data_IF_088030034905
#
_entry.id   IF_088030034905
#
_cell.length_a   1.000
_cell.length_b   1.000
_cell.length_c   1.000
_cell.angle_alpha   90.00
_cell.angle_beta   90.00
_cell.angle_gamma   90.00
#
_symmetry.space_group_name_H-M   'P 1'
#
loop_
_entity.id
_entity.type
_entity.pdbx_description
1 polymer ?
#
# COMPACT_ATOMS: atom_id res chain seq x y z
N UNK A 1 29.67 -35.10 8.27
CA UNK A 1 29.14 -34.78 9.32
C UNK A 1 28.13 -33.57 8.84
N UNK A 2 26.97 -33.67 8.54
CA UNK A 2 25.77 -32.91 7.94
C UNK A 2 25.20 -32.54 8.75
N UNK A 3 24.93 -31.37 9.04
CA UNK A 3 23.97 -30.37 10.10
C UNK A 3 22.50 -29.95 8.85
N UNK A 4 21.30 -30.55 8.55
CA UNK A 4 20.27 -30.13 7.72
C UNK A 4 19.74 -29.12 8.39
N UNK A 5 19.95 -28.21 7.35
CA UNK A 5 19.23 -26.81 7.79
C UNK A 5 18.07 -26.74 7.30
N UNK A 6 16.64 -27.18 8.29
CA UNK A 6 15.45 -27.35 7.71
C UNK A 6 14.51 -25.92 7.43
N UNK A 7 15.14 -25.69 6.33
CA UNK A 7 14.37 -24.76 5.35
C UNK A 7 12.66 -24.78 5.56
N UNK A 8 12.10 -24.23 6.58
CA UNK A 8 10.75 -23.87 6.29
C UNK A 8 10.36 -23.56 4.55
N UNK A 9 9.70 -24.05 4.18
CA UNK A 9 9.15 -23.29 2.50
C UNK A 9 7.93 -22.35 2.55
N UNK A 10 8.03 -21.96 3.85
CA UNK A 10 6.64 -21.09 3.63
C UNK A 10 7.01 -19.73 4.73
N UNK A 11 7.70 -18.75 4.39
CA UNK A 11 8.00 -17.50 4.89
C UNK A 11 8.09 -16.85 4.05
N UNK A 12 7.03 -16.55 3.31
CA UNK A 12 6.76 -15.14 2.77
C UNK A 12 6.79 -13.72 3.47
N UNK A 13 8.04 -13.49 3.80
CA UNK A 13 8.12 -11.97 4.45
C UNK A 13 8.32 -11.37 3.62
N UNK A 14 7.31 -10.44 3.27
CA UNK A 14 6.78 -9.98 1.87
C UNK A 14 7.54 -8.41 2.67
N UNK A 15 8.20 -8.14 1.75
CA UNK A 15 9.54 -7.30 2.49
C UNK A 15 8.64 -5.75 2.07
N UNK A 16 8.92 -5.09 3.02
CA UNK A 16 8.24 -3.45 2.86
C UNK A 16 8.41 -2.48 1.58
N UNK A 17 9.63 -3.18 1.38
CA UNK A 17 10.01 -2.58 -0.21
C UNK A 17 9.44 -3.35 -1.35
N UNK A 18 8.53 -4.34 -1.58
CA UNK A 18 7.45 -5.02 -2.34
C UNK A 18 6.31 -4.07 -2.46
N UNK A 19 5.98 -3.79 -0.77
CA UNK A 19 4.70 -3.12 -1.03
C UNK A 19 4.92 -1.35 -1.39
N UNK A 20 6.34 -1.49 -0.95
CA UNK A 20 6.62 0.01 -1.71
C UNK A 20 6.48 0.39 -3.42
N UNK A 21 7.39 -0.56 -4.23
CA UNK A 21 7.26 -1.02 -5.12
C UNK A 21 5.69 -1.46 -5.78
N UNK A 22 5.14 -1.96 -5.20
CA UNK A 22 3.69 -2.17 -5.41
C UNK A 22 2.76 -0.48 -6.19
N UNK A 23 3.25 -0.21 -4.71
CA UNK A 23 2.45 1.72 -4.58
C UNK A 23 3.04 2.27 -5.71
N UNK A 24 4.10 2.34 -5.61
CA UNK A 24 4.81 3.54 -6.70
C UNK A 24 4.63 3.09 -8.07
N UNK A 25 3.95 1.64 -8.33
CA UNK A 25 3.90 1.27 -9.82
C UNK A 25 1.86 1.58 -9.69
N UNK A 26 1.44 1.61 -8.75
CA UNK A 26 -0.34 1.60 -9.03
C UNK A 26 -0.48 3.15 -8.56
N UNK A 27 0.26 4.34 -8.07
CA UNK A 27 -0.12 5.52 -8.03
C UNK A 27 0.38 6.14 -9.10
N UNK A 28 1.28 5.50 -9.90
CA UNK A 28 1.77 6.15 -11.31
C UNK A 28 0.69 5.08 -11.90
N UNK A 29 0.07 4.12 -12.02
CA UNK A 29 -1.12 3.40 -13.49
C UNK A 29 -2.44 4.83 -12.96
N UNK A 30 -2.30 5.32 -11.65
CA UNK A 30 -3.63 5.94 -11.02
C UNK A 30 -4.10 7.53 -11.62
N UNK A 31 -2.63 8.09 -11.53
CA UNK A 31 -2.82 9.17 -12.57
C UNK A 31 -3.09 9.17 -14.15
N UNK A 32 -2.56 8.12 -14.25
CA UNK A 32 -2.79 7.89 -16.03
C UNK A 32 -4.16 6.87 -16.36
N UNK A 33 -4.69 6.39 -15.45
CA UNK A 33 -6.25 6.13 -15.59
C UNK A 33 -6.77 6.97 -15.19
N UNK A 34 -6.70 7.84 -14.41
CA UNK A 34 -7.60 9.47 -14.02
C UNK A 34 -7.89 10.13 -15.12
N UNK A 35 -6.39 10.56 -16.13
CA UNK A 35 -6.67 11.01 -16.78
C UNK A 35 -7.36 10.42 -18.16
N UNK A 36 -6.78 9.16 -18.22
CA UNK A 36 -7.67 8.42 -19.45
C UNK A 36 -9.07 7.91 -19.30
N UNK A 37 -9.71 7.91 -18.18
CA UNK A 37 -10.65 8.04 -17.45
C UNK A 37 -11.53 9.95 -17.94
N UNK A 38 -10.69 10.80 -18.09
CA UNK A 38 -11.29 11.42 -18.28
C UNK A 38 -11.13 12.63 -19.51
N UNK A 39 -10.47 12.10 -20.23
CA UNK A 39 -10.77 12.30 -21.99
C UNK A 39 -10.84 11.45 -22.62
N UNK A 40 -11.71 10.07 -21.82
CA UNK A 40 -12.21 9.14 -22.67
C UNK A 40 -11.07 8.52 -24.06
N UNK A 41 -9.86 8.20 -23.16
CA UNK A 41 -8.59 7.84 -24.26
C UNK A 41 -6.99 8.47 -23.68
N UNK A 42 -6.31 7.59 -24.57
CA UNK A 42 -4.99 7.97 -24.22
C UNK A 42 -4.50 9.17 -24.93
N UNK A 43 -5.52 10.32 -25.77
CA UNK A 43 -5.61 10.68 -26.69
C UNK A 43 -5.63 12.14 -25.73
N UNK A 44 -4.78 12.91 -25.31
CA UNK A 44 -5.36 14.11 -24.73
C UNK A 44 -4.48 15.29 -25.15
N UNK A 45 -4.84 16.68 -25.50
CA UNK A 45 -4.32 18.22 -25.98
C UNK A 45 -3.01 18.36 -25.17
N UNK A 46 -1.77 19.03 -25.73
CA UNK A 46 -0.53 19.06 -25.35
C UNK A 46 -0.19 19.60 -24.07
N UNK A 47 -1.12 20.71 -23.86
CA UNK A 47 -1.01 21.28 -22.69
C UNK A 47 -1.08 20.67 -20.79
N UNK A 48 -2.44 19.94 -21.40
CA UNK A 48 -2.76 18.87 -20.31
C UNK A 48 -1.78 17.49 -20.16
N UNK A 49 -1.12 17.21 -21.33
CA UNK A 49 0.28 16.00 -20.92
C UNK A 49 0.99 16.65 -19.99
N UNK A 50 1.14 17.97 -20.74
CA UNK A 50 2.58 18.82 -19.76
C UNK A 50 2.05 18.42 -18.42
N UNK A 51 0.95 18.81 -17.79
CA UNK A 51 0.07 19.26 -16.61
C UNK A 51 0.17 18.27 -15.93
N UNK A 52 -0.36 17.09 -16.74
CA UNK A 52 -0.05 15.61 -16.36
C UNK A 52 0.88 15.12 -15.71
N UNK A 53 1.98 15.60 -16.51
CA UNK A 53 3.53 14.55 -16.34
C UNK A 53 4.26 15.45 -14.97
N UNK A 54 3.62 17.03 -14.88
CA UNK A 54 4.59 17.90 -13.44
C UNK A 54 3.41 16.94 -12.29
N UNK A 55 2.57 17.32 -12.50
CA UNK A 55 1.45 16.50 -11.77
C UNK A 55 1.55 14.94 -10.85
N UNK A 56 2.15 14.27 -11.71
CA UNK A 56 2.98 12.87 -11.86
C UNK A 56 3.53 13.31 -11.05
N UNK A 57 4.93 13.75 -11.59
CA UNK A 57 6.53 13.66 -10.57
C UNK A 57 6.27 14.58 -9.38
N UNK A 58 5.27 15.26 -9.36
CA UNK A 58 4.89 16.24 -7.96
C UNK A 58 4.43 15.64 -7.17
N UNK A 59 3.10 15.02 -7.43
CA UNK A 59 2.31 14.14 -6.54
C UNK A 59 2.64 12.88 -6.12
N UNK A 60 3.51 12.02 -6.61
CA UNK A 60 3.97 10.73 -6.36
C UNK A 60 4.77 10.67 -5.16
N UNK A 61 5.88 11.33 -5.25
CA UNK A 61 7.03 11.33 -3.95
C UNK A 61 6.07 11.97 -2.94
N UNK A 62 5.10 12.99 -2.67
CA UNK A 62 4.46 13.07 -1.75
C UNK A 62 2.79 11.87 -1.29
N UNK A 63 2.28 11.38 -2.51
CA UNK A 63 1.96 10.11 -1.77
C UNK A 63 2.50 9.40 -0.88
N UNK A 64 3.67 9.38 -1.53
CA UNK A 64 4.40 8.12 -0.47
C UNK A 64 5.36 8.60 0.50
N UNK A 65 5.43 9.90 0.70
CA UNK A 65 5.84 10.19 1.96
C UNK A 65 4.32 10.29 3.38
N UNK A 66 3.15 11.08 2.28
CA UNK A 66 1.99 10.72 3.17
C UNK A 66 1.99 9.45 3.51
N UNK A 67 2.29 8.15 3.22
CA UNK A 67 1.93 6.85 3.15
C UNK A 67 2.82 6.00 4.11
N UNK A 68 4.43 6.48 3.99
CA UNK A 68 5.86 6.39 4.98
C UNK A 68 5.34 7.13 6.38
N UNK A 69 4.74 8.57 6.31
CA UNK A 69 4.54 8.91 7.81
C UNK A 69 3.75 8.72 8.48
N UNK A 70 2.38 8.35 7.60
CA UNK A 70 1.33 7.40 8.31
C UNK A 70 2.16 5.91 8.52
N UNK A 71 3.53 5.66 8.56
CA UNK A 71 3.90 4.11 9.33
C UNK A 71 2.99 3.05 8.40
N UNK A 72 2.66 3.06 7.17
CA UNK A 72 2.35 1.99 6.38
C UNK A 72 2.68 0.76 5.82
N UNK A 73 4.10 1.53 5.72
CA UNK A 73 5.32 0.40 5.33
C UNK A 73 5.56 -0.37 6.91
N UNK A 74 5.64 0.20 7.41
CA UNK A 74 5.83 -0.31 8.73
C UNK A 74 5.72 -1.91 9.65
N UNK A 75 4.58 -1.72 9.07
CA UNK A 75 3.49 -2.62 9.88
C UNK A 75 3.08 -3.99 8.95
N UNK A 76 3.45 -4.92 9.78
CA UNK A 76 2.88 -6.30 8.99
C UNK A 76 1.32 -6.07 8.83
N UNK A 77 0.99 -6.55 7.70
CA UNK A 77 -0.33 -6.06 7.35
C UNK A 77 -1.14 -7.47 7.55
N UNK A 78 -0.47 -8.72 7.68
CA UNK A 78 -0.69 -9.93 7.78
C UNK A 78 -1.56 -9.77 9.40
N UNK A 79 -1.19 -9.34 9.87
CA UNK A 79 -2.01 -8.83 11.57
C UNK A 79 -2.60 -7.74 11.67
N UNK A 80 -3.04 -6.63 11.08
CA UNK A 80 -3.55 -5.44 10.94
C UNK A 80 -4.92 -5.52 11.69
N UNK A 81 -5.15 -4.95 12.36
CA UNK A 81 -6.58 -5.30 12.84
C UNK A 81 -7.21 -3.57 12.36
N UNK A 82 -8.12 -3.19 12.84
CA UNK A 82 -9.37 -2.14 12.66
C UNK A 82 -8.55 -0.97 12.79
N UNK A 83 -7.82 -0.79 13.29
CA UNK A 83 -6.74 0.77 13.73
C UNK A 83 -6.00 0.99 12.98
N UNK A 84 -5.28 -0.26 12.35
CA UNK A 84 -4.28 -0.11 10.98
C UNK A 84 -4.91 -0.05 9.57
N UNK A 85 -6.80 -0.16 9.30
CA UNK A 85 -7.75 0.20 8.41
C UNK A 85 -8.07 1.46 8.25
N UNK A 86 -8.40 2.30 9.88
CA UNK A 86 -8.79 3.53 9.77
C UNK A 86 -7.80 4.64 9.47
N UNK A 87 -6.21 4.09 9.86
CA UNK A 87 -4.64 4.94 9.34
C UNK A 87 -4.63 4.84 8.17
N UNK A 88 -5.02 3.79 7.45
CA UNK A 88 -5.05 3.66 5.91
C UNK A 88 -5.98 4.73 5.18
N UNK A 89 -7.11 4.64 5.60
CA UNK A 89 -8.17 5.25 4.91
C UNK A 89 -7.67 6.86 5.32
N UNK A 90 -7.54 7.19 6.53
CA UNK A 90 -7.23 8.53 6.99
C UNK A 90 -5.65 8.87 5.95
N UNK A 91 -4.78 8.56 5.39
CA UNK A 91 -3.92 8.63 4.98
C UNK A 91 -3.68 8.47 3.19
N UNK A 92 -4.64 7.81 3.02
CA UNK A 92 -5.66 7.82 1.63
C UNK A 92 -6.47 9.02 1.30
N UNK A 93 -7.38 9.60 2.60
CA UNK A 93 -7.77 10.60 2.32
C UNK A 93 -7.06 12.05 2.40
N UNK A 94 -6.13 11.94 2.77
CA UNK A 94 -4.94 13.26 3.29
C UNK A 94 -3.89 13.25 1.90
N UNK A 95 -3.39 12.11 1.55
CA UNK A 95 -3.11 11.42 -0.13
C UNK A 95 -3.94 12.31 -0.81
N UNK A 96 -4.82 11.62 -0.86
CA UNK A 96 -6.02 12.49 -2.21
C UNK A 96 -6.21 13.96 -2.18
N UNK A 97 -6.63 14.45 -0.73
CA UNK A 97 -6.70 16.28 -0.61
C UNK A 97 -5.15 16.72 -0.92
N UNK A 98 -3.91 16.25 -0.44
CA UNK A 98 -2.66 17.19 -1.04
C UNK A 98 -2.50 17.12 -2.08
N UNK A 99 -2.92 15.87 -3.38
CA UNK A 99 -3.26 15.85 -4.82
C UNK A 99 -3.98 17.13 -4.98
N UNK A 100 -5.48 17.06 -4.65
CA UNK A 100 -6.13 17.95 -5.07
C UNK A 100 -5.25 19.51 -4.91
N UNK A 101 -5.03 19.86 -3.40
CA UNK A 101 -4.53 21.02 -3.26
C UNK A 101 -3.42 21.61 -4.08
N UNK A 102 -2.52 20.40 -4.60
CA UNK A 102 -1.08 20.55 -5.58
C UNK A 102 -1.97 20.83 -7.04
N UNK A 103 -2.79 20.40 -7.27
CA UNK A 103 -3.00 19.92 -8.77
C UNK A 103 -4.00 20.96 -9.13
N UNK A 104 -4.76 21.70 -8.06
CA UNK A 104 -5.77 22.95 -8.21
C UNK A 104 -5.40 24.43 -8.04
N UNK A 105 -4.42 24.00 -7.04
CA UNK A 105 -3.64 25.62 -6.32
C UNK A 105 -2.19 25.98 -6.69
N UNK A 106 -1.87 24.85 -6.52
CA UNK A 106 0.25 25.04 -5.92
C UNK A 106 0.71 24.89 -7.40
N UNK A 107 0.10 24.21 -8.20
CA UNK A 107 0.96 23.75 -9.58
C UNK A 107 0.51 24.86 -10.43
N UNK A 108 -0.59 25.59 -10.63
CA UNK A 108 -1.17 26.95 -11.42
C UNK A 108 -0.97 28.12 -10.75
N UNK A 109 -0.45 27.95 -9.24
CA UNK A 109 -0.01 29.36 -8.83
C UNK A 109 1.96 29.44 -8.80
N UNK A 110 2.62 28.71 -8.61
CA UNK A 110 3.86 28.69 -9.12
C UNK A 110 4.06 28.73 -10.83
N UNK A 111 3.16 28.82 -11.36
CA UNK A 111 3.68 28.34 -13.06
C UNK A 111 3.72 27.31 -14.06
N UNK A 112 3.94 26.62 -13.16
CA UNK A 112 4.50 25.00 -13.19
C UNK A 112 3.47 24.43 -14.46
N UNK A 113 2.41 24.89 -14.66
CA UNK A 113 1.54 24.33 -15.25
C UNK A 113 0.53 25.74 -16.34
N UNK A 114 0.89 25.31 -16.98
CA UNK A 114 -0.33 26.22 -18.21
C UNK A 114 -1.90 26.23 -18.47
N UNK A 115 -2.15 24.97 -17.51
CA UNK A 115 -3.65 25.07 -17.87
C UNK A 115 -3.71 24.15 -16.17
N UNK A 116 -4.65 24.32 -15.48
CA UNK A 116 -5.28 23.94 -14.38
C UNK A 116 -5.57 22.46 -14.42
N UNK A 117 -5.11 21.54 -13.84
CA UNK A 117 -5.73 20.40 -13.99
C UNK A 117 -7.08 20.13 -13.65
N UNK A 118 -7.83 19.29 -14.15
CA UNK A 118 -9.11 19.45 -14.46
C UNK A 118 -9.56 18.72 -12.92
N UNK A 119 -10.18 19.56 -12.13
CA UNK A 119 -11.18 18.86 -10.53
C UNK A 119 -11.08 17.61 -10.48
N UNK A 120 -12.47 16.98 -12.29
CA UNK A 120 -12.59 15.66 -12.23
C UNK A 120 -11.04 14.73 -12.26
N UNK A 121 -10.25 14.95 -12.82
CA UNK A 121 -8.47 14.42 -12.79
C UNK A 121 -8.47 14.07 -11.28
N UNK A 122 -8.25 15.10 -10.71
CA UNK A 122 -7.82 15.18 -8.90
C UNK A 122 -8.86 14.29 -8.05
N UNK A 123 -10.45 14.25 -8.57
CA UNK A 123 -11.04 13.87 -7.62
C UNK A 123 -10.87 11.91 -7.75
N UNK A 124 -10.75 11.79 -9.71
CA UNK A 124 -10.78 10.36 -10.08
C UNK A 124 -9.18 9.81 -9.19
N UNK A 125 -8.41 10.09 -9.41
CA UNK A 125 -7.09 10.14 -9.06
C UNK A 125 -6.89 9.76 -7.22
N UNK A 126 -7.40 11.16 -6.47
CA UNK A 126 -7.44 10.38 -5.52
C UNK A 126 -8.15 9.16 -4.88
N UNK A 127 -9.14 8.94 -5.88
CA UNK A 127 -10.01 7.35 -5.07
C UNK A 127 -9.47 6.19 -5.70
N UNK A 128 -8.67 6.29 -6.83
CA UNK A 128 -7.55 5.55 -7.44
C UNK A 128 -6.79 4.62 -6.24
N UNK A 129 -6.27 5.84 -6.54
CA UNK A 129 -4.80 6.00 -5.58
C UNK A 129 -5.67 5.11 -3.81
N UNK A 130 -6.51 5.73 -3.30
CA UNK A 130 -6.95 5.37 -2.07
C UNK A 130 -7.59 3.59 -2.37
N UNK A 131 -7.74 3.45 -3.21
CA UNK A 131 -8.18 2.00 -3.61
C UNK A 131 -7.18 1.10 -3.65
N UNK A 132 -5.58 1.54 -4.76
CA UNK A 132 -4.82 1.07 -4.97
C UNK A 132 -3.78 1.12 -3.70
N UNK A 133 -3.70 1.85 -3.04
CA UNK A 133 -3.06 1.83 -1.49
C UNK A 133 -3.82 0.48 -0.71
N UNK A 134 -4.83 0.70 -0.96
CA UNK A 134 -5.14 -0.99 0.21
C UNK A 134 -5.69 -2.43 -0.89
N UNK A 135 -5.75 -2.12 -2.37
CA UNK A 135 -5.48 -3.98 -2.38
C UNK A 135 -4.55 -4.51 -2.30
N UNK A 136 -3.02 -4.02 -2.34
CA UNK A 136 -2.23 -5.18 -1.91
C UNK A 136 -2.06 -5.58 -0.55
N UNK A 137 -2.23 -4.63 0.31
CA UNK A 137 -2.53 -5.06 1.77
C UNK A 137 -3.59 -5.95 1.95
N UNK A 138 -4.98 -6.03 1.28
CA UNK A 138 -6.18 -6.28 1.52
C UNK A 138 -5.36 -7.64 1.28
N UNK A 139 -5.31 -7.77 -0.24
CA UNK A 139 -4.40 -9.22 -0.35
C UNK A 139 -3.94 -9.72 0.42
N UNK A 140 -2.66 -9.12 1.36
CA UNK A 140 -1.56 -9.47 2.09
C UNK A 140 -2.51 -10.31 3.31
N UNK A 141 -3.52 -9.42 3.37
CA UNK A 141 -4.30 -10.13 4.98
C UNK A 141 -4.97 -10.86 4.69
N UNK A 142 -5.97 -11.36 3.41
CA UNK A 142 -6.22 -12.29 3.09
C UNK A 142 -6.20 -13.41 3.06
N UNK A 143 -4.80 -13.45 2.34
CA UNK A 143 -3.57 -14.62 1.85
C UNK A 143 -3.43 -15.25 3.22
N UNK A 144 -2.60 -14.29 4.44
CA UNK A 144 -2.20 -14.76 5.58
C UNK A 144 -3.80 -15.19 6.55
N UNK A 145 -4.63 -14.83 6.38
CA UNK A 145 -5.93 -15.39 6.92
C UNK A 145 -5.99 -17.15 6.47
N UNK A 146 -6.23 -16.80 5.22
CA UNK A 146 -6.18 -18.27 4.06
C UNK A 146 -5.63 -19.05 4.80
N UNK A 147 -4.10 -19.14 4.43
CA UNK A 147 -2.47 -19.98 5.05
C UNK A 147 -3.01 -20.18 6.56
N UNK A 148 -3.36 -19.73 7.20
CA UNK A 148 -3.82 -20.05 8.75
C UNK A 148 -4.68 -20.81 8.89
N UNK A 149 -5.53 -20.75 8.41
CA UNK A 149 -7.06 -21.70 8.03
C UNK A 149 -6.58 -22.84 7.52
N UNK A 150 -6.20 -23.39 6.47
CA UNK A 150 -5.66 -24.27 5.98
C UNK A 150 -4.27 -24.72 6.36
N UNK A 151 -3.38 -24.44 7.76
CA UNK A 151 -2.85 -25.33 8.07
C UNK A 151 -3.87 -26.35 8.67
N UNK A 152 -2.66 -27.48 8.85
CA UNK A 152 -3.22 -28.24 8.99
C UNK A 152 -3.80 -28.76 10.77
N UNK A 153 -4.85 -29.37 10.80
CA UNK A 153 -5.49 -29.10 12.18
C UNK A 153 -4.52 -30.31 13.31
N UNK A 154 -3.57 -31.16 12.64
CA UNK A 154 -2.51 -31.90 12.98
C UNK A 154 -1.28 -31.62 13.46
N UNK A 155 -1.44 -30.00 13.55
CA UNK A 155 -0.42 -29.12 14.07
C UNK A 155 -1.00 -29.02 15.31
N UNK A 156 -1.00 -30.09 16.33
CA UNK A 156 -1.43 -29.99 17.99
C UNK A 156 -0.89 -28.36 18.29
N UNK A 157 -1.70 -27.99 18.79
CA UNK A 157 -1.62 -26.93 19.47
C UNK A 157 -1.85 -27.02 21.02
N UNK A 158 -0.84 -27.30 21.44
CA UNK A 158 -0.14 -26.98 22.44
C UNK A 158 -0.26 -25.73 23.56
N UNK A 159 -0.94 -25.56 24.34
CA UNK A 159 -1.11 -24.44 25.51
C UNK A 159 -0.97 -24.46 26.75
N UNK A 160 0.64 -24.04 26.69
CA UNK A 160 1.55 -24.16 27.91
C UNK A 160 0.85 -23.35 28.33
N UNK A 161 0.13 -23.64 29.81
CA UNK A 161 0.10 -22.52 31.08
C UNK A 161 0.82 -22.89 31.89
N UNK A 162 1.65 -21.95 32.31
CA UNK A 162 2.75 -22.07 33.65
C UNK A 162 4.23 -22.28 32.91
N UNK A 163 5.25 -21.35 31.98
CA UNK A 163 5.94 -21.69 31.77
C UNK A 163 7.35 -21.49 32.92
N UNK A 164 7.43 -22.17 33.75
CA UNK A 164 8.52 -22.66 34.43
C UNK A 164 9.47 -23.76 33.92
N UNK A 165 10.11 -23.28 34.82
CA UNK A 165 11.50 -25.24 33.75
C UNK A 165 11.02 -26.60 33.85
N UNK A 166 9.76 -26.76 34.28
CA UNK A 166 9.02 -27.69 33.10
C UNK A 166 7.92 -27.34 32.05
N UNK A 167 7.51 -26.06 31.48
CA UNK A 167 7.13 -25.79 30.67
C UNK A 167 8.69 -25.96 29.54
N UNK A 168 9.71 -25.29 29.97
CA UNK A 168 10.91 -25.17 29.18
C UNK A 168 11.40 -26.45 28.50
N UNK A 169 10.94 -27.53 29.57
CA UNK A 169 11.74 -28.82 29.11
C UNK A 169 10.73 -29.43 28.56
N UNK A 170 9.76 -29.35 28.74
CA UNK A 170 8.60 -30.37 27.47
C UNK A 170 8.41 -29.71 26.20
N UNK A 171 9.35 -28.04 25.65
CA UNK A 171 8.99 -27.85 24.48
C UNK A 171 10.31 -28.12 24.07
N UNK A 172 11.40 -29.17 24.14
CA UNK A 172 12.72 -29.30 23.66
C UNK A 172 12.38 -30.94 23.74
N UNK A 173 11.85 -31.31 24.05
CA UNK A 173 11.26 -32.46 23.48
C UNK A 173 9.64 -32.83 22.87
N UNK A 174 9.44 -31.71 22.16
CA UNK A 174 8.36 -31.95 21.18
C UNK A 174 9.30 -31.31 19.98
#
# INVERSE_FOLDING_TARGET
MAANVVTSPFGTHLRNRYLLASDVLLFFASVILAFALRFEGFEWPTAQSHSATVYLVVSLPIKILILWRAGLYRRLWRYAGLLELERLIAASAISGFAGLLIGAAILPLVGLTGARVPLSVLFIDGLLSGIFAALPRLAVRAYGRRARANAPEDARRALIVGAGAAGEMIVKEL
#
